data_IF_514752970428
#
_entry.id   IF_514752970428
#
_cell.length_a   1.000
_cell.length_b   1.000
_cell.length_c   1.000
_cell.angle_alpha   90.00
_cell.angle_beta   90.00
_cell.angle_gamma   90.00
#
_symmetry.space_group_name_H-M   'P 1'
#
loop_
_entity.id
_entity.type
_entity.pdbx_description
1 polymer ?
#
# COMPACT_ATOMS: atom_id res chain seq x y z
N UNK A 1 -10.23 -26.79 103.53
CA UNK A 1 -9.48 -26.54 104.85
C UNK A 1 -8.21 -26.58 105.01
N UNK A 2 -7.84 -25.51 104.24
CA UNK A 2 -6.23 -25.06 104.22
C UNK A 2 -5.51 -24.43 105.98
N UNK A 3 -4.53 -24.55 106.35
CA UNK A 3 -4.13 -24.44 107.79
C UNK A 3 -2.83 -23.61 107.31
N UNK A 4 -2.92 -22.28 107.36
CA UNK A 4 -1.55 -21.33 107.18
C UNK A 4 -0.90 -21.44 108.54
N UNK A 5 0.71 -22.05 108.62
CA UNK A 5 1.54 -22.01 110.08
C UNK A 5 2.19 -20.66 109.89
N UNK A 6 2.03 -19.55 110.60
CA UNK A 6 2.67 -18.35 110.88
C UNK A 6 4.22 -18.82 110.95
N UNK A 7 5.38 -18.65 109.79
CA UNK A 7 7.04 -18.83 109.81
C UNK A 7 7.60 -18.01 110.45
N UNK A 8 6.45 -16.59 111.84
CA UNK A 8 7.69 -16.22 112.64
C UNK A 8 7.14 -16.49 114.15
N UNK A 9 5.98 -17.08 114.65
CA UNK A 9 5.59 -18.09 115.74
C UNK A 9 5.17 -19.33 115.86
N UNK A 10 4.96 -19.96 114.69
CA UNK A 10 4.65 -21.81 114.07
C UNK A 10 3.33 -21.86 114.79
N UNK A 11 2.53 -20.72 115.18
CA UNK A 11 0.88 -21.39 115.52
C UNK A 11 0.22 -21.40 114.34
N UNK A 12 -0.48 -22.33 114.14
CA UNK A 12 -1.42 -22.73 113.07
C UNK A 12 -2.72 -21.98 113.24
N UNK A 13 -2.90 -20.64 111.86
CA UNK A 13 -4.18 -20.63 111.91
C UNK A 13 -4.91 -21.12 110.69
N UNK A 14 -6.33 -21.51 111.37
CA UNK A 14 -7.48 -22.18 110.22
C UNK A 14 -7.89 -20.87 109.16
N UNK A 15 -7.97 -20.73 108.14
CA UNK A 15 -8.97 -20.04 107.72
C UNK A 15 -9.77 -20.19 107.33
N UNK A 16 -10.76 -19.19 108.15
CA UNK A 16 -12.37 -19.49 107.96
C UNK A 16 -12.53 -19.12 106.45
N UNK A 17 -13.28 -20.11 105.92
CA UNK A 17 -13.86 -20.06 104.60
C UNK A 17 -14.84 -19.36 104.11
N UNK A 18 -15.35 -18.99 105.23
CA UNK A 18 -16.63 -17.65 105.47
C UNK A 18 -15.99 -16.28 105.46
N UNK A 19 -15.16 -16.11 105.81
CA UNK A 19 -14.86 -14.64 105.98
C UNK A 19 -13.51 -14.58 104.87
N UNK A 20 -13.76 -15.23 104.35
CA UNK A 20 -12.47 -15.43 102.81
C UNK A 20 -13.48 -14.92 101.78
N UNK A 21 -15.08 -15.65 101.86
CA UNK A 21 -15.84 -15.48 101.10
C UNK A 21 -16.20 -13.49 100.83
N UNK A 22 -16.64 -13.78 102.03
CA UNK A 22 -16.70 -11.98 102.53
C UNK A 22 -16.15 -11.11 102.14
N UNK A 23 -14.96 -11.25 101.80
CA UNK A 23 -13.85 -10.50 101.68
C UNK A 23 -13.78 -10.49 100.21
N UNK A 24 -13.54 -11.23 99.41
CA UNK A 24 -13.84 -11.93 98.02
C UNK A 24 -15.30 -10.99 97.32
N UNK A 25 -16.11 -11.33 98.38
CA UNK A 25 -17.51 -10.31 97.74
C UNK A 25 -17.39 -8.83 97.98
N UNK A 26 -16.49 -8.37 99.24
CA UNK A 26 -16.53 -7.02 99.05
C UNK A 26 -15.71 -6.70 97.54
N UNK A 27 -15.08 -7.25 97.04
CA UNK A 27 -14.03 -6.92 95.58
C UNK A 27 -14.87 -7.10 94.23
N UNK A 28 -15.49 -8.33 94.29
CA UNK A 28 -16.11 -9.30 93.81
C UNK A 28 -17.49 -9.66 93.75
N UNK A 29 -18.71 -8.64 93.95
CA UNK A 29 -20.06 -8.71 93.73
C UNK A 29 -20.38 -9.11 92.49
N UNK A 30 -21.37 -8.96 93.03
CA UNK A 30 -22.61 -9.24 91.36
C UNK A 30 -22.14 -7.58 91.13
N UNK A 31 -22.78 -6.79 91.68
CA UNK A 31 -22.65 -5.04 91.06
C UNK A 31 -21.42 -4.69 90.03
N UNK A 32 -20.00 -4.73 90.57
CA UNK A 32 -18.95 -5.18 90.08
C UNK A 32 -18.84 -6.10 88.80
N UNK A 33 -19.41 -7.03 88.78
CA UNK A 33 -19.27 -8.13 87.57
C UNK A 33 -20.36 -7.30 86.82
N UNK A 34 -21.48 -6.45 87.20
CA UNK A 34 -22.68 -5.83 86.43
C UNK A 34 -21.58 -4.84 85.66
N UNK A 35 -21.03 -4.13 86.19
CA UNK A 35 -20.36 -2.70 85.60
C UNK A 35 -19.04 -3.27 84.75
N UNK A 36 -18.94 -3.99 85.05
CA UNK A 36 -17.64 -4.58 84.09
C UNK A 36 -18.24 -5.34 82.69
N UNK A 37 -19.17 -5.64 82.96
CA UNK A 37 -19.93 -6.22 81.72
C UNK A 37 -20.43 -4.89 80.82
N UNK A 38 -20.77 -4.12 81.50
CA UNK A 38 -21.54 -2.87 81.28
C UNK A 38 -20.45 -1.90 80.21
N UNK A 39 -19.65 -2.05 80.95
CA UNK A 39 -17.83 -1.24 80.27
C UNK A 39 -16.91 -2.12 79.10
N UNK A 40 -17.73 -3.92 79.10
CA UNK A 40 -16.66 -4.75 78.08
C UNK A 40 -18.10 -4.58 76.89
N UNK A 41 -19.11 -4.59 76.96
CA UNK A 41 -20.28 -4.29 75.93
C UNK A 41 -20.12 -2.64 75.36
N UNK A 42 -19.55 -1.88 76.16
CA UNK A 42 -20.11 -0.63 75.22
C UNK A 42 -18.19 -0.44 74.81
N UNK A 43 -17.04 -1.19 75.09
CA UNK A 43 -16.28 -1.14 74.02
C UNK A 43 -16.33 -2.00 72.96
N UNK A 44 -16.88 -3.21 73.10
CA UNK A 44 -17.36 -4.04 71.86
C UNK A 44 -17.88 -3.11 70.47
N UNK A 45 -19.34 -2.30 71.05
CA UNK A 45 -20.15 -1.58 70.56
C UNK A 45 -18.78 -0.49 69.86
N UNK A 46 -18.16 -0.06 70.46
CA UNK A 46 -17.08 1.26 69.81
C UNK A 46 -16.10 0.67 69.41
N UNK A 47 -15.62 -0.33 69.25
CA UNK A 47 -15.05 -1.45 68.19
C UNK A 47 -15.79 -1.96 67.46
N UNK A 48 -16.94 -2.37 67.48
CA UNK A 48 -17.62 -2.16 65.69
C UNK A 48 -17.85 -0.96 64.87
N UNK A 49 -18.56 0.00 65.68
CA UNK A 49 -18.61 1.58 65.44
C UNK A 49 -17.70 1.40 64.43
N UNK A 50 -16.41 1.65 65.01
CA UNK A 50 -15.45 2.13 64.98
C UNK A 50 -14.61 1.05 63.22
N UNK A 51 -14.82 -0.15 63.41
CA UNK A 51 -14.74 -1.18 62.00
C UNK A 51 -15.05 -0.70 61.23
N UNK A 52 -16.47 -0.57 61.43
CA UNK A 52 -17.33 -0.35 60.25
C UNK A 52 -17.40 1.28 59.98
N UNK A 53 -17.04 2.40 60.38
CA UNK A 53 -16.67 3.58 60.02
C UNK A 53 -15.31 3.39 59.19
N UNK A 54 -14.52 2.76 59.65
CA UNK A 54 -12.77 2.04 58.70
C UNK A 54 -13.26 1.25 57.42
N UNK A 55 -14.70 0.52 57.43
CA UNK A 55 -15.23 -0.63 56.24
C UNK A 55 -15.54 1.06 55.42
N UNK A 56 -16.70 1.43 56.01
CA UNK A 56 -17.43 2.47 54.93
C UNK A 56 -16.44 3.21 54.22
N UNK A 57 -15.22 4.07 55.31
CA UNK A 57 -14.22 4.80 54.51
C UNK A 57 -13.43 4.13 53.65
N UNK A 58 -12.89 2.94 53.55
CA UNK A 58 -12.05 2.21 52.35
C UNK A 58 -13.12 1.56 51.26
N UNK A 59 -14.50 1.54 51.86
CA UNK A 59 -15.42 1.43 50.75
C UNK A 59 -16.01 3.01 49.42
N UNK A 60 -15.69 4.02 50.38
CA UNK A 60 -15.68 5.24 49.31
C UNK A 60 -14.60 5.27 48.50
N UNK A 61 -13.29 5.32 49.66
CA UNK A 61 -11.90 5.14 48.94
C UNK A 61 -12.07 4.50 47.56
N UNK A 62 -12.39 2.88 47.87
CA UNK A 62 -12.52 2.14 46.56
C UNK A 62 -13.21 2.36 45.60
N UNK A 63 -14.42 3.41 45.58
CA UNK A 63 -15.50 3.32 44.82
C UNK A 63 -15.09 4.94 43.67
N UNK A 64 -14.52 5.84 44.50
CA UNK A 64 -13.59 7.08 44.24
C UNK A 64 -12.58 6.46 42.88
N UNK A 65 -12.07 5.76 43.63
CA UNK A 65 -10.80 5.36 42.80
C UNK A 65 -10.83 4.52 41.18
N UNK A 66 -12.18 3.65 41.66
CA UNK A 66 -12.67 2.41 40.69
C UNK A 66 -13.56 4.13 39.42
N UNK A 67 -14.39 5.17 40.17
CA UNK A 67 -14.67 5.68 39.38
C UNK A 67 -13.66 7.09 38.44
N UNK A 68 -12.33 7.14 38.95
CA UNK A 68 -11.05 7.54 38.04
C UNK A 68 -10.41 6.49 37.69
N UNK A 69 -10.71 5.54 37.70
CA UNK A 69 -9.93 4.60 36.50
C UNK A 69 -10.75 4.30 35.62
N UNK A 70 -12.26 4.19 35.65
CA UNK A 70 -13.08 4.16 34.58
C UNK A 70 -12.99 4.94 33.91
N UNK A 71 -13.07 6.81 34.43
CA UNK A 71 -13.19 8.43 33.54
C UNK A 71 -11.42 8.22 32.78
N UNK A 72 -10.48 7.54 33.51
CA UNK A 72 -9.47 7.71 32.64
C UNK A 72 -9.18 6.69 31.43
N UNK A 73 -9.98 5.16 31.20
CA UNK A 73 -10.52 4.48 30.36
C UNK A 73 -10.83 4.87 29.55
N UNK A 74 -11.98 6.08 29.98
CA UNK A 74 -12.82 6.74 28.81
C UNK A 74 -11.54 7.36 28.15
N UNK A 75 -11.33 8.81 28.91
CA UNK A 75 -10.48 9.43 27.91
C UNK A 75 -9.06 8.76 27.20
N UNK A 76 -8.96 7.72 27.91
CA UNK A 76 -7.52 6.72 27.05
C UNK A 76 -8.31 6.53 25.64
N UNK A 77 -9.46 5.73 26.06
CA UNK A 77 -10.33 4.73 24.41
C UNK A 77 -10.43 6.75 23.40
N UNK A 78 -11.02 7.58 24.01
CA UNK A 78 -11.70 8.88 23.17
C UNK A 78 -10.27 9.54 22.75
N UNK A 79 -9.17 9.36 23.31
CA UNK A 79 -8.10 10.19 22.48
C UNK A 79 -7.47 8.94 21.95
N UNK A 80 -7.05 7.97 21.69
CA UNK A 80 -6.83 6.60 20.72
C UNK A 80 -7.96 6.65 19.36
N UNK A 81 -8.97 6.83 20.05
CA UNK A 81 -10.19 7.26 18.81
C UNK A 81 -9.91 8.15 18.27
N UNK A 82 -9.52 9.95 18.58
CA UNK A 82 -9.56 10.93 17.77
C UNK A 82 -8.03 10.98 17.32
N UNK A 83 -6.98 10.03 17.92
CA UNK A 83 -5.68 9.85 16.82
C UNK A 83 -5.40 9.12 16.02
N UNK A 84 -6.57 7.56 15.61
CA UNK A 84 -7.08 6.89 14.60
C UNK A 84 -7.71 7.86 13.40
N UNK A 85 -8.79 8.30 13.59
CA UNK A 85 -9.62 9.44 13.31
C UNK A 85 -8.53 9.91 12.24
N UNK A 86 -8.17 10.70 13.00
CA UNK A 86 -6.75 11.80 12.37
C UNK A 86 -5.98 11.39 11.16
N UNK A 87 -4.75 9.68 11.61
CA UNK A 87 -4.86 9.08 10.79
C UNK A 87 -5.08 8.56 10.06
N UNK A 88 -6.54 7.73 9.85
CA UNK A 88 -7.27 7.63 9.19
C UNK A 88 -7.63 8.56 7.75
N UNK A 89 -7.58 9.73 7.82
CA UNK A 89 -7.79 10.88 7.14
C UNK A 89 -6.89 11.24 6.48
N UNK A 90 -5.73 11.10 6.98
CA UNK A 90 -4.56 11.39 6.31
C UNK A 90 -4.08 10.41 5.21
N UNK A 91 -4.98 9.03 5.67
CA UNK A 91 -4.33 7.87 4.69
C UNK A 91 -5.00 7.94 3.78
N UNK A 92 -6.78 8.17 3.77
CA UNK A 92 -7.48 8.11 3.09
C UNK A 92 -7.75 8.95 2.04
N UNK A 93 -6.49 10.73 2.21
CA UNK A 93 -6.68 11.91 1.45
C UNK A 93 -5.12 10.91 1.02
N UNK A 94 -4.25 10.65 1.56
CA UNK A 94 -2.77 10.42 0.34
C UNK A 94 -3.34 8.66 -0.36
N UNK A 95 -4.11 8.00 -0.11
CA UNK A 95 -4.45 6.89 -0.73
C UNK A 95 -5.13 7.45 -2.17
N UNK A 96 -6.24 8.60 -2.15
CA UNK A 96 -6.65 9.23 -3.38
C UNK A 96 -5.98 10.01 -4.04
N UNK A 97 -5.01 10.79 -3.21
CA UNK A 97 -3.43 11.44 -4.25
C UNK A 97 -2.88 10.18 -5.20
N UNK A 98 -2.53 9.14 -4.45
CA UNK A 98 -1.90 8.13 -4.99
C UNK A 98 -2.51 7.55 -6.06
N UNK A 99 -3.97 7.70 -6.22
CA UNK A 99 -4.28 7.00 -6.81
C UNK A 99 -4.74 7.70 -8.47
N UNK A 100 -4.77 9.19 -7.63
CA UNK A 100 -4.94 10.16 -8.61
C UNK A 100 -3.51 10.37 -9.94
N UNK A 101 -2.40 10.71 -9.05
CA UNK A 101 -1.48 10.46 -9.46
C UNK A 101 -1.06 9.10 -10.26
N UNK A 102 -1.63 8.30 -10.65
CA UNK A 102 -1.54 6.97 -11.01
C UNK A 102 -2.26 7.10 -11.74
N UNK A 103 -3.12 7.38 -12.36
CA UNK A 103 -3.83 7.52 -13.23
C UNK A 103 -3.46 8.58 -13.77
N UNK A 104 -2.95 9.73 -13.87
CA UNK A 104 -3.31 11.12 -14.22
C UNK A 104 -1.32 10.42 -15.33
N UNK A 105 -0.11 9.86 -13.97
CA UNK A 105 0.67 8.90 -14.61
C UNK A 105 0.60 8.10 -16.24
N UNK A 106 -0.58 7.20 -16.00
CA UNK A 106 -1.04 6.14 -17.02
C UNK A 106 -1.61 7.38 -18.28
N UNK A 107 -2.31 7.84 -17.94
CA UNK A 107 -2.94 8.93 -19.04
C UNK A 107 -1.85 9.80 -20.17
N UNK A 108 -0.80 10.43 -18.89
CA UNK A 108 0.11 10.66 -19.34
C UNK A 108 1.19 9.57 -20.60
N UNK A 109 1.12 8.47 -20.30
CA UNK A 109 1.90 7.79 -20.78
C UNK A 109 1.25 6.90 -22.03
N UNK A 110 0.10 7.01 -22.08
CA UNK A 110 -0.55 6.95 -22.86
C UNK A 110 -0.55 7.97 -24.19
N UNK A 111 -1.25 8.71 -23.91
CA UNK A 111 -0.99 10.20 -24.88
C UNK A 111 0.23 10.47 -25.75
N UNK A 112 1.47 10.25 -24.46
CA UNK A 112 2.82 10.04 -25.09
C UNK A 112 2.67 9.10 -26.44
N UNK A 113 2.60 7.85 -25.91
CA UNK A 113 2.59 6.55 -27.47
C UNK A 113 1.75 7.26 -28.02
N UNK A 114 0.49 7.63 -27.95
CA UNK A 114 0.19 8.35 -28.93
C UNK A 114 0.53 8.84 -29.99
N UNK A 115 0.82 9.93 -29.72
CA UNK A 115 1.88 10.54 -30.22
C UNK A 115 3.05 10.42 -31.04
N UNK A 116 3.86 9.28 -30.48
CA UNK A 116 4.96 8.82 -30.90
C UNK A 116 4.31 7.35 -32.10
N UNK A 117 3.02 7.01 -31.75
CA UNK A 117 3.34 6.13 -32.74
C UNK A 117 2.05 7.20 -33.77
N UNK A 118 1.22 8.29 -33.95
CA UNK A 118 0.91 9.16 -34.70
C UNK A 118 2.23 9.49 -35.48
N UNK A 119 2.81 10.02 -35.32
CA UNK A 119 4.81 10.79 -35.50
C UNK A 119 5.06 9.40 -36.57
N UNK A 120 4.88 8.45 -35.89
CA UNK A 120 5.52 6.92 -37.04
C UNK A 120 5.16 6.55 -37.73
N UNK A 121 4.11 6.91 -37.97
CA UNK A 121 2.52 6.91 -39.11
C UNK A 121 2.90 7.89 -40.07
N UNK A 122 2.80 9.07 -39.54
CA UNK A 122 2.80 10.15 -40.79
C UNK A 122 4.83 9.96 -41.17
N UNK A 123 5.38 10.02 -40.48
CA UNK A 123 7.22 9.44 -41.01
C UNK A 123 7.02 8.49 -42.51
N UNK A 124 6.18 7.64 -42.09
CA UNK A 124 5.59 5.62 -42.64
C UNK A 124 5.53 6.34 -43.76
N UNK A 125 4.42 7.05 -43.96
CA UNK A 125 3.35 7.68 -44.91
C UNK A 125 4.07 7.98 -46.12
N UNK A 126 4.83 9.28 -45.01
CA UNK A 126 5.69 10.74 -46.45
C UNK A 126 7.05 9.51 -47.00
N UNK A 127 7.75 8.49 -45.86
CA UNK A 127 8.24 8.08 -46.61
C UNK A 127 8.09 7.19 -48.10
N UNK A 128 6.68 6.04 -47.76
CA UNK A 128 6.03 5.47 -48.79
C UNK A 128 5.85 6.38 -49.77
N UNK A 129 5.25 7.99 -49.66
CA UNK A 129 4.78 8.40 -50.78
C UNK A 129 6.00 8.52 -51.53
N UNK A 130 7.16 9.01 -51.15
CA UNK A 130 8.83 9.51 -51.63
C UNK A 130 9.04 7.97 -52.34
N UNK A 131 8.69 6.89 -51.83
CA UNK A 131 9.49 5.67 -52.37
C UNK A 131 8.38 5.23 -53.27
N UNK A 132 6.78 5.65 -53.74
CA UNK A 132 6.14 5.98 -54.99
C UNK A 132 6.45 6.49 -55.73
N UNK A 133 6.77 7.46 -55.48
CA UNK A 133 7.51 8.80 -56.56
C UNK A 133 8.78 8.70 -56.81
N UNK A 134 9.42 7.49 -56.35
CA UNK A 134 11.15 7.53 -57.17
C UNK A 134 10.86 6.32 -57.78
N UNK A 135 9.57 5.10 -57.70
CA UNK A 135 9.13 4.02 -58.40
C UNK A 135 8.92 4.13 -59.77
N UNK A 136 7.93 5.46 -59.42
CA UNK A 136 7.20 5.51 -60.63
C UNK A 136 7.99 6.62 -61.78
N UNK A 137 9.21 7.52 -61.00
CA UNK A 137 9.94 8.01 -61.84
C UNK A 137 10.96 7.28 -62.33
N UNK A 138 11.32 5.96 -62.15
CA UNK A 138 12.15 4.84 -62.48
C UNK A 138 11.70 4.47 -63.79
N UNK A 139 10.88 4.07 -63.26
CA UNK A 139 9.50 2.62 -64.69
C UNK A 139 9.77 3.91 -65.78
N UNK A 140 10.00 5.13 -65.47
CA UNK A 140 9.27 5.98 -66.61
C UNK A 140 11.02 6.13 -67.37
N UNK A 141 11.36 6.00 -66.47
CA UNK A 141 13.30 6.68 -67.48
C UNK A 141 13.39 5.01 -68.15
N UNK A 142 12.98 4.05 -67.13
CA UNK A 142 13.46 2.74 -68.29
C UNK A 142 12.24 2.73 -69.10
N UNK A 143 10.81 3.16 -69.67
CA UNK A 143 10.53 3.06 -70.53
C UNK A 143 10.69 3.89 -71.61
N UNK A 144 11.18 5.43 -71.33
CA UNK A 144 11.73 6.54 -72.18
C UNK A 144 12.96 6.18 -72.75
N UNK A 145 14.14 4.89 -72.52
CA UNK A 145 15.11 4.72 -72.35
C UNK A 145 14.94 3.52 -73.51
N UNK A 146 13.94 2.28 -73.36
CA UNK A 146 13.57 1.82 -74.25
C UNK A 146 12.81 1.94 -75.47
N UNK A 147 12.09 2.76 -75.53
CA UNK A 147 11.42 3.66 -76.51
C UNK A 147 12.58 4.16 -77.49
N UNK A 148 13.81 5.01 -76.78
CA UNK A 148 14.56 5.63 -77.22
C UNK A 148 15.42 4.45 -77.86
N UNK A 149 15.65 3.52 -77.54
CA UNK A 149 16.40 2.88 -78.05
C UNK A 149 16.02 1.61 -79.05
N UNK A 150 14.48 1.48 -79.24
CA UNK A 150 14.00 0.78 -80.04
C UNK A 150 13.96 1.58 -80.88
N UNK A 151 13.22 3.18 -81.24
CA UNK A 151 13.54 4.42 -82.24
C UNK A 151 14.79 4.11 -82.69
N UNK A 152 16.12 3.94 -82.35
CA UNK A 152 17.24 4.06 -82.91
C UNK A 152 17.86 2.60 -83.46
N UNK A 153 17.09 1.57 -82.68
CA UNK A 153 17.09 0.22 -83.40
C UNK A 153 16.32 0.45 -84.96
N UNK A 154 15.01 0.55 -84.90
CA UNK A 154 14.41 0.92 -85.97
C UNK A 154 14.70 1.45 -87.64
N UNK A 155 15.38 3.20 -86.87
CA UNK A 155 15.98 3.98 -87.66
C UNK A 155 17.53 3.16 -88.69
N UNK A 156 18.12 2.55 -87.78
CA UNK A 156 19.36 2.28 -88.21
C UNK A 156 18.56 0.76 -89.12
N UNK A 157 17.90 -0.35 -88.77
CA UNK A 157 17.38 -1.21 -89.64
C UNK A 157 16.96 -0.37 -91.01
N UNK A 158 16.21 1.13 -90.88
CA UNK A 158 15.86 1.03 -92.37
C UNK A 158 16.99 1.58 -93.03
N UNK A 159 17.62 2.48 -92.10
CA UNK A 159 19.14 2.67 -92.87
C UNK A 159 19.82 1.39 -93.65
N UNK A 160 20.36 0.31 -92.80
CA UNK A 160 20.87 -0.68 -93.59
C UNK A 160 20.60 -1.38 -94.87
N UNK A 161 18.80 -1.28 -94.86
CA UNK A 161 18.10 -1.98 -96.00
C UNK A 161 18.27 -1.02 -97.20
N UNK A 162 17.53 0.03 -96.66
CA UNK A 162 18.04 1.07 -98.07
C UNK A 162 19.27 0.83 -98.84
N UNK A 163 20.21 0.70 -97.71
CA UNK A 163 21.46 0.65 -98.31
C UNK A 163 21.78 -0.56 -99.05
N UNK A 164 21.62 -1.80 -98.63
CA UNK A 164 21.23 -2.99 -98.77
C UNK A 164 20.51 -2.88 -100.16
N UNK A 165 19.73 -2.57 -100.19
CA UNK A 165 18.59 -2.16 -101.57
C UNK A 165 19.68 -1.32 -102.36
N UNK A 166 20.35 -0.74 -102.43
CA UNK A 166 20.92 0.30 -103.27
C UNK A 166 22.56 -0.82 -103.64
N UNK A 167 22.88 -1.26 -102.69
CA UNK A 167 24.23 -2.09 -102.90
C UNK A 167 23.71 -3.65 -104.21
N UNK A 168 22.64 -3.57 -104.00
CA UNK A 168 21.71 -4.82 -104.70
C UNK A 168 21.41 -4.27 -106.33
N UNK A 169 20.77 -3.08 -106.48
CA UNK A 169 20.97 -2.30 -107.80
C UNK A 169 22.31 -2.05 -108.38
N UNK A 170 23.13 -1.57 -107.62
CA UNK A 170 24.42 -1.43 -107.83
C UNK A 170 24.87 -3.30 -108.78
N UNK A 171 24.64 -4.43 -107.84
CA UNK A 171 25.05 -5.19 -108.49
C UNK A 171 24.29 -5.72 -109.54
N UNK A 172 23.49 -5.52 -109.75
CA UNK A 172 22.48 -5.77 -110.91
C UNK A 172 22.98 -4.93 -112.21
N UNK A 173 23.58 -3.59 -111.46
CA UNK A 173 23.92 -2.70 -112.86
C UNK A 173 25.08 -3.32 -113.65
N UNK A 174 25.85 -3.51 -112.65
CA UNK A 174 27.14 -3.81 -112.68
C UNK A 174 27.05 -5.23 -113.43
N UNK A 175 25.93 -6.80 -112.72
CA UNK A 175 25.77 -7.87 -113.79
C UNK A 175 25.40 -7.61 -115.00
N UNK A 176 24.39 -6.07 -115.61
CA UNK A 176 23.85 -6.14 -116.75
C UNK A 176 25.10 -5.68 -117.54
N UNK A 177 25.62 -4.63 -117.29
CA UNK A 177 27.01 -4.03 -117.35
C UNK A 177 27.86 -4.85 -118.32
N UNK A 178 28.28 -5.82 -117.64
CA UNK A 178 29.24 -7.25 -117.48
C UNK A 178 28.69 -8.26 -118.88
N UNK A 179 27.46 -7.93 -118.66
CA UNK A 179 26.48 -9.57 -119.54
C UNK A 179 27.02 -8.80 -121.09
N UNK A 180 26.71 -7.45 -121.32
CA UNK A 180 26.49 -6.46 -122.60
C UNK A 180 27.83 -6.43 -122.98
N UNK A 181 28.75 -6.65 -121.99
CA UNK A 181 30.50 -6.50 -122.51
C UNK A 181 31.12 -8.06 -122.89
N UNK A 182 30.47 -8.83 -122.21
CA UNK A 182 30.61 -9.86 -122.90
C UNK A 182 29.81 -10.30 -124.06
N UNK A 183 28.95 -9.84 -124.40
CA UNK A 183 28.28 -9.98 -125.68
C UNK A 183 29.07 -9.24 -127.27
N UNK A 184 29.38 -8.09 -126.87
CA UNK A 184 30.15 -7.58 -127.54
C UNK A 184 31.76 -8.00 -128.00
N UNK A 185 32.63 -8.99 -127.24
CA UNK A 185 33.46 -9.91 -127.71
C UNK A 185 33.89 -10.84 -127.81
N UNK A 186 32.48 -11.53 -128.31
CA UNK A 186 32.45 -12.97 -129.09
C UNK A 186 32.65 -12.23 -130.68
#
# INVERSE_FOLDING_TARGET
MHEIICPHCSKAFKIDEAGYADILKQVRDDAFEQQLHERLELAEQDKRNAVELAQAKVGGEIQELKARLDAAEVARKLAVTEALSAVQKERDALANELEQAKRDRVAAAELAEAKLVSGLQKAAADKDAEIQGLKNGLARAELEKQLAEKSLKDKYETQIKDRDDAIERLRDMKARLSTKMVGETL
#
